data_IF_819628350546
#
_entry.id   IF_819628350546
#
_cell.length_a   1.000
_cell.length_b   1.000
_cell.length_c   1.000
_cell.angle_alpha   90.00
_cell.angle_beta   90.00
_cell.angle_gamma   90.00
#
_symmetry.space_group_name_H-M   'P 1'
#
loop_
_entity.id
_entity.type
_entity.pdbx_description
1 polymer ?
#
# COMPACT_ATOMS: atom_id res chain seq x y z
N UNK A 1 -23.44 5.35 -32.11
CA UNK A 1 -23.72 4.48 -30.94
C UNK A 1 -22.62 3.56 -31.02
N UNK A 2 -22.42 2.95 -29.70
CA UNK A 2 -21.61 1.92 -29.67
C UNK A 2 -22.86 0.38 -29.49
N UNK A 3 -21.92 -0.20 -30.20
CA UNK A 3 -22.47 -1.37 -29.80
C UNK A 3 -21.47 -2.50 -29.61
N UNK A 4 -22.18 -3.00 -28.49
CA UNK A 4 -20.92 -4.25 -27.78
C UNK A 4 -21.71 -6.11 -28.31
N UNK A 5 -20.77 -6.73 -28.29
CA UNK A 5 -20.99 -8.26 -28.34
C UNK A 5 -21.56 -8.60 -27.15
N UNK A 6 -22.35 -9.70 -27.33
CA UNK A 6 -22.92 -10.28 -26.11
C UNK A 6 -21.65 -10.72 -25.24
N UNK A 7 -20.48 -11.57 -25.89
CA UNK A 7 -19.33 -11.69 -25.09
C UNK A 7 -19.01 -10.71 -24.25
N UNK A 8 -18.48 -9.79 -24.39
CA UNK A 8 -18.08 -8.12 -24.12
C UNK A 8 -19.06 -8.02 -22.92
N UNK A 9 -20.65 -7.94 -23.02
CA UNK A 9 -21.54 -7.80 -22.15
C UNK A 9 -21.64 -8.68 -21.07
N UNK A 10 -21.32 -9.99 -21.44
CA UNK A 10 -21.17 -11.31 -20.21
C UNK A 10 -19.78 -10.64 -19.61
N UNK A 11 -18.92 -10.50 -20.37
CA UNK A 11 -17.44 -9.91 -19.40
C UNK A 11 -17.86 -9.15 -18.78
N UNK A 12 -18.57 -8.05 -18.64
CA UNK A 12 -18.54 -6.95 -17.95
C UNK A 12 -19.89 -7.36 -16.98
N UNK A 13 -20.81 -8.14 -16.93
CA UNK A 13 -21.78 -8.38 -15.94
C UNK A 13 -21.10 -9.24 -14.92
N UNK A 14 -20.44 -10.37 -15.25
CA UNK A 14 -19.72 -10.92 -14.48
C UNK A 14 -18.76 -9.88 -13.70
N UNK A 15 -17.98 -9.33 -13.80
CA UNK A 15 -17.20 -7.80 -13.61
C UNK A 15 -18.31 -7.65 -12.59
N UNK A 16 -19.39 -7.11 -13.07
CA UNK A 16 -19.93 -6.49 -12.28
C UNK A 16 -20.35 -7.28 -10.98
N UNK A 17 -21.05 -8.28 -10.77
CA UNK A 17 -21.11 -9.16 -9.46
C UNK A 17 -19.99 -8.96 -9.06
N UNK A 18 -18.56 -9.53 -9.29
CA UNK A 18 -17.39 -9.88 -8.26
C UNK A 18 -17.17 -8.58 -7.65
N UNK A 19 -17.14 -7.63 -7.87
CA UNK A 19 -17.19 -6.25 -7.53
C UNK A 19 -17.88 -5.94 -6.78
N UNK A 20 -19.06 -6.26 -6.81
CA UNK A 20 -20.49 -5.90 -5.97
C UNK A 20 -20.52 -4.40 -6.09
N UNK A 21 -20.41 -3.84 -7.88
CA UNK A 21 -20.94 -2.51 -7.86
C UNK A 21 -22.26 -2.28 -7.83
N UNK A 22 -23.09 -2.46 -7.86
CA UNK A 22 -24.60 -2.72 -7.56
C UNK A 22 -24.97 -2.46 -6.15
N UNK A 23 -23.76 -1.59 -5.29
CA UNK A 23 -24.07 -1.96 -3.50
C UNK A 23 -23.25 -0.54 -3.61
N UNK A 24 -22.46 0.01 -4.67
CA UNK A 24 -22.10 1.36 -4.82
C UNK A 24 -22.94 2.31 -5.22
N UNK A 25 -23.98 1.73 -5.81
CA UNK A 25 -25.26 2.68 -6.34
C UNK A 25 -25.00 2.53 -7.77
N UNK A 26 -24.56 1.98 -8.64
CA UNK A 26 -24.59 2.16 -10.22
C UNK A 26 -25.38 1.09 -10.34
N UNK A 27 -25.55 0.87 -11.38
CA UNK A 27 -26.45 0.11 -12.69
C UNK A 27 -25.16 -0.76 -13.71
N UNK A 28 -25.41 -1.79 -14.41
CA UNK A 28 -24.66 -2.26 -15.31
C UNK A 28 -24.48 -1.44 -16.76
N UNK A 29 -25.60 -0.82 -17.50
CA UNK A 29 -25.33 0.03 -18.05
C UNK A 29 -24.48 1.58 -17.98
N UNK A 30 -24.33 2.00 -16.91
CA UNK A 30 -23.54 2.90 -16.29
C UNK A 30 -22.40 2.30 -16.33
N UNK A 31 -21.92 1.36 -15.70
CA UNK A 31 -20.83 0.25 -15.26
C UNK A 31 -20.10 0.20 -17.04
N UNK A 32 -20.93 -0.24 -17.68
CA UNK A 32 -19.87 -0.38 -18.98
C UNK A 32 -20.06 0.97 -20.08
N UNK A 33 -20.97 2.08 -19.64
CA UNK A 33 -20.31 3.61 -20.09
C UNK A 33 -19.14 4.10 -19.38
N UNK A 34 -18.26 3.36 -18.30
CA UNK A 34 -17.20 3.49 -17.91
C UNK A 34 -16.90 3.16 -17.11
N UNK A 35 -15.81 2.00 -17.19
CA UNK A 35 -15.61 0.89 -16.10
C UNK A 35 -14.76 0.84 -15.48
N UNK A 36 -13.52 1.67 -15.90
CA UNK A 36 -12.31 2.46 -14.93
C UNK A 36 -12.75 3.62 -13.72
N UNK A 37 -13.53 4.15 -14.26
CA UNK A 37 -13.87 4.89 -13.29
C UNK A 37 -15.10 4.65 -12.06
N UNK A 38 -16.04 3.40 -12.39
CA UNK A 38 -16.74 2.88 -11.68
C UNK A 38 -15.90 1.89 -10.69
N UNK A 39 -15.10 1.24 -11.45
CA UNK A 39 -14.07 -0.07 -10.41
C UNK A 39 -13.33 0.94 -9.47
N UNK A 40 -12.88 1.37 -9.87
CA UNK A 40 -11.84 2.46 -8.81
C UNK A 40 -12.99 3.46 -7.96
N UNK A 41 -14.22 3.18 -7.90
CA UNK A 41 -15.14 3.83 -6.63
C UNK A 41 -15.58 2.19 -5.97
N UNK A 42 -15.51 1.28 -6.69
CA UNK A 42 -16.25 -0.06 -5.82
C UNK A 42 -14.52 -0.69 -5.11
N UNK A 43 -13.30 0.02 -5.25
CA UNK A 43 -12.42 -0.37 -4.14
C UNK A 43 -12.45 0.26 -2.81
N UNK A 44 -12.98 1.77 -2.92
CA UNK A 44 -13.85 2.14 -1.40
C UNK A 44 -14.54 1.70 -0.89
N UNK A 45 -14.33 1.69 0.33
CA UNK A 45 -15.40 1.22 1.26
C UNK A 45 -16.34 1.01 1.01
N UNK A 46 -17.61 0.12 1.44
CA UNK A 46 -18.92 0.13 0.70
C UNK A 46 -19.79 1.64 1.36
N UNK A 47 -20.76 2.01 1.09
CA UNK A 47 -21.47 3.20 1.60
C UNK A 47 -22.40 2.24 2.76
N UNK A 48 -22.44 2.62 3.63
CA UNK A 48 -23.05 2.49 4.92
C UNK A 48 -24.61 2.27 4.28
N UNK A 49 -25.41 1.05 4.30
CA UNK A 49 -26.77 1.33 4.88
C UNK A 49 -27.54 2.36 5.32
N UNK A 50 -28.35 2.59 4.92
CA UNK A 50 -29.69 3.59 5.66
C UNK A 50 -29.38 3.33 6.76
N UNK A 51 -29.75 2.22 7.00
CA UNK A 51 -30.00 1.67 8.72
C UNK A 51 -28.97 1.52 9.57
N UNK A 52 -27.54 1.53 8.90
CA UNK A 52 -26.07 1.71 9.12
C UNK A 52 -25.74 3.58 9.68
N UNK A 53 -26.06 4.29 8.50
CA UNK A 53 -26.30 5.70 8.76
C UNK A 53 -26.78 6.30 9.54
N UNK A 54 -28.29 5.34 10.17
CA UNK A 54 -29.20 6.03 10.99
C UNK A 54 -28.70 5.52 12.72
N UNK A 55 -28.09 4.60 12.96
CA UNK A 55 -27.32 3.81 14.02
C UNK A 55 -26.04 4.92 14.27
N UNK A 56 -25.04 5.19 13.22
CA UNK A 56 -24.16 6.26 13.39
C UNK A 56 -24.73 7.56 13.68
N UNK A 57 -25.79 8.20 13.33
CA UNK A 57 -26.41 9.37 13.57
C UNK A 57 -26.82 9.37 14.84
N UNK A 58 -27.50 8.33 15.53
CA UNK A 58 -28.05 8.39 16.68
C UNK A 58 -26.39 8.14 17.90
N UNK A 59 -25.59 7.54 17.11
CA UNK A 59 -24.35 7.41 18.66
C UNK A 59 -24.13 8.62 18.43
N UNK A 60 -23.73 9.57 17.42
CA UNK A 60 -23.46 10.52 17.34
C UNK A 60 -24.14 11.67 18.47
N UNK A 61 -25.45 11.58 17.72
CA UNK A 61 -26.63 12.43 18.28
C UNK A 61 -26.61 12.02 20.09
N UNK A 62 -26.35 11.12 20.27
CA UNK A 62 -25.98 10.55 22.10
C UNK A 62 -24.97 11.45 22.30
N UNK A 63 -23.65 11.41 22.09
CA UNK A 63 -22.36 11.81 22.42
C UNK A 63 -22.33 13.30 22.36
N UNK A 64 -23.04 13.92 21.04
CA UNK A 64 -23.37 15.52 20.65
C UNK A 64 -24.05 15.92 22.17
N UNK A 65 -25.16 15.49 22.08
CA UNK A 65 -25.80 16.07 23.33
C UNK A 65 -25.45 15.45 24.87
N UNK A 66 -24.61 14.81 25.31
CA UNK A 66 -24.21 14.32 26.41
C UNK A 66 -24.95 13.16 27.42
N UNK A 67 -25.99 12.94 26.52
CA UNK A 67 -27.06 11.76 26.75
C UNK A 67 -26.42 10.41 26.50
N UNK A 68 -25.11 10.15 26.07
CA UNK A 68 -24.59 9.20 26.58
C UNK A 68 -24.85 8.42 27.66
N UNK A 69 -25.62 7.92 28.54
CA UNK A 69 -25.61 7.00 29.87
C UNK A 69 -24.21 6.26 29.65
N UNK A 70 -23.81 6.58 30.94
CA UNK A 70 -22.31 5.42 30.80
C UNK A 70 -22.49 4.17 30.92
N UNK A 71 -22.26 3.24 29.76
CA UNK A 71 -22.52 2.03 29.78
C UNK A 71 -21.59 1.61 30.68
N UNK A 72 -22.11 0.44 31.72
CA UNK A 72 -21.34 -0.06 32.17
C UNK A 72 -20.41 -0.85 31.85
N UNK A 73 -19.80 -0.43 31.02
CA UNK A 73 -18.86 -0.75 29.98
C UNK A 73 -17.22 -0.08 30.45
N UNK A 74 -16.97 1.08 31.11
CA UNK A 74 -16.08 2.02 31.43
C UNK A 74 -15.47 1.67 32.43
N UNK A 75 -15.73 0.48 33.56
CA UNK A 75 -14.31 -0.02 33.55
C UNK A 75 -13.52 -0.91 32.96
N UNK A 76 -13.99 -1.41 31.52
CA UNK A 76 -13.02 -2.47 31.22
C UNK A 76 -12.03 -1.99 30.41
N UNK A 77 -12.47 -0.24 30.44
CA UNK A 77 -11.12 0.92 28.94
C UNK A 77 -10.07 1.61 30.38
N UNK A 78 -11.34 1.82 31.24
CA UNK A 78 -10.80 2.43 32.18
C UNK A 78 -9.41 1.72 33.49
N UNK A 79 -10.06 0.51 33.34
CA UNK A 79 -8.76 -0.52 34.32
C UNK A 79 -7.71 -1.07 32.88
N UNK A 80 -7.97 -1.06 31.85
CA UNK A 80 -6.81 -1.05 30.79
C UNK A 80 -6.20 -0.09 30.87
N UNK A 81 -6.83 1.28 30.64
CA UNK A 81 -5.90 2.58 30.39
C UNK A 81 -5.23 2.65 32.05
N UNK A 82 -5.42 2.32 32.94
CA UNK A 82 -4.56 2.47 34.03
C UNK A 82 -3.74 1.56 34.30
N UNK A 83 -3.79 0.26 33.57
CA UNK A 83 -2.71 -0.84 33.21
C UNK A 83 -1.45 -0.76 32.49
N UNK A 84 -1.63 0.72 31.40
CA UNK A 84 -1.04 0.55 30.17
C UNK A 84 -0.47 1.96 30.53
N UNK A 85 1.24 2.37 31.17
CA UNK A 85 2.08 3.70 31.37
C UNK A 85 2.80 3.69 29.64
N UNK A 86 2.20 4.71 29.06
CA UNK A 86 2.50 4.84 27.66
C UNK A 86 4.02 5.04 27.44
N UNK A 87 4.38 5.83 28.93
CA UNK A 87 6.16 6.07 29.07
C UNK A 87 7.16 4.76 29.06
N UNK A 88 6.32 3.61 29.78
CA UNK A 88 6.93 2.05 29.67
C UNK A 88 6.80 1.55 28.45
N UNK A 89 5.87 1.73 27.76
CA UNK A 89 5.84 1.84 25.73
C UNK A 89 7.36 2.36 25.18
N UNK A 90 7.29 3.72 25.83
CA UNK A 90 8.08 4.14 25.00
C UNK A 90 9.59 3.94 25.58
N UNK A 91 9.68 3.86 26.57
CA UNK A 91 11.29 3.16 26.91
C UNK A 91 11.34 1.57 26.60
N UNK A 92 9.90 0.88 26.09
CA UNK A 92 10.36 -0.38 25.95
C UNK A 92 11.20 -0.43 24.40
N UNK A 93 10.36 0.59 23.70
CA UNK A 93 10.99 0.99 22.13
C UNK A 93 12.62 1.71 22.15
N UNK A 94 12.69 2.52 23.03
CA UNK A 94 14.06 3.03 22.98
C UNK A 94 15.12 1.76 23.45
N UNK A 95 15.12 0.94 24.17
CA UNK A 95 15.78 -0.21 24.26
C UNK A 95 15.67 -0.87 22.85
N UNK A 96 14.74 -1.55 22.67
CA UNK A 96 14.52 -2.18 21.29
C UNK A 96 15.11 -1.41 20.27
N UNK A 97 14.97 -0.64 19.76
CA UNK A 97 15.99 -0.23 19.11
C UNK A 97 17.60 0.44 19.28
N UNK A 98 17.89 0.48 20.28
CA UNK A 98 19.39 0.52 20.78
C UNK A 98 19.79 -1.13 20.69
N UNK A 99 19.13 -2.07 21.13
CA UNK A 99 19.59 -3.27 20.78
C UNK A 99 19.51 -3.62 19.15
N UNK A 100 18.79 -2.74 18.38
CA UNK A 100 18.72 -3.18 17.33
C UNK A 100 20.10 -2.53 16.60
N UNK A 101 20.22 -1.04 17.16
CA UNK A 101 21.64 -0.39 16.71
C UNK A 101 22.90 -1.04 17.45
N UNK A 102 23.07 -1.73 18.32
CA UNK A 102 24.41 -2.20 18.73
C UNK A 102 25.38 -3.13 17.49
N UNK A 103 24.44 -4.06 16.80
CA UNK A 103 25.14 -4.46 15.56
C UNK A 103 25.68 -4.22 14.46
N UNK A 104 25.29 -2.73 14.44
CA UNK A 104 25.61 -1.32 13.21
C UNK A 104 26.71 -0.43 13.58
N UNK A 105 26.93 -0.98 15.31
CA UNK A 105 28.29 0.40 15.63
C UNK A 105 28.97 0.52 14.99
N UNK A 106 29.84 -0.89 14.38
CA UNK A 106 31.20 -0.72 13.70
C UNK A 106 30.57 0.12 11.65
N UNK A 107 29.93 -0.04 11.63
CA UNK A 107 29.20 0.49 10.25
C UNK A 107 29.35 2.35 10.22
N UNK A 108 30.27 2.54 9.25
CA UNK A 108 30.11 4.03 9.06
C UNK A 108 29.14 5.01 8.60
N UNK A 109 28.94 5.96 9.57
CA UNK A 109 27.52 6.87 9.02
C UNK A 109 27.64 7.79 8.30
N UNK A 110 26.84 8.34 7.53
CA UNK A 110 26.56 9.76 6.93
C UNK A 110 25.21 10.59 6.74
N UNK A 111 25.33 11.36 7.44
CA UNK A 111 24.01 12.26 8.02
C UNK A 111 23.00 11.12 9.21
N UNK A 112 23.57 10.64 9.26
CA UNK A 112 22.51 9.57 10.43
C UNK A 112 22.03 8.24 9.74
N UNK A 113 22.43 8.34 8.31
CA UNK A 113 22.42 6.94 8.04
C UNK A 113 23.25 5.88 7.50
N UNK A 114 23.14 5.13 7.72
CA UNK A 114 24.31 3.64 7.68
C UNK A 114 24.81 3.32 6.14
N UNK A 115 25.93 3.31 6.64
CA UNK A 115 26.62 3.40 4.29
C UNK A 115 27.01 1.81 4.73
N UNK A 116 26.13 0.81 4.12
CA UNK A 116 27.05 -0.35 4.37
C UNK A 116 28.86 -0.24 3.05
N UNK A 117 30.19 -0.90 3.99
CA UNK A 117 31.47 -0.37 2.58
C UNK A 117 30.59 -1.21 1.15
N UNK A 118 31.02 -1.08 -0.21
CA UNK A 118 30.78 -1.87 -1.41
C UNK A 118 31.81 -2.25 -1.14
N UNK A 119 32.05 -3.66 -1.24
CA UNK A 119 32.99 -4.88 -1.42
C UNK A 119 33.19 -4.84 -2.89
N UNK A 120 33.90 -4.26 -3.53
CA UNK A 120 34.13 -4.52 -4.83
C UNK A 120 35.35 -5.68 -5.34
N UNK A 121 34.82 -7.04 -5.62
CA UNK A 121 35.67 -7.97 -6.20
C UNK A 121 36.53 -7.59 -7.31
N UNK A 122 38.04 -7.67 -7.13
CA UNK A 122 38.67 -7.01 -7.88
C UNK A 122 38.79 -7.88 -8.68
N UNK A 123 38.52 -7.09 -9.99
CA UNK A 123 39.27 -8.04 -10.89
C UNK A 123 40.48 -8.39 -11.34
N UNK A 124 40.86 -9.75 -11.88
CA UNK A 124 42.44 -10.04 -11.80
C UNK A 124 42.73 -9.80 -12.76
N UNK A 125 43.94 -8.53 -12.90
CA UNK A 125 44.34 -7.84 -14.32
C UNK A 125 44.98 -9.18 -15.31
N UNK A 126 44.69 -10.40 -15.45
CA UNK A 126 45.87 -11.71 -15.42
C UNK A 126 44.92 -12.18 -17.01
N UNK A 127 44.04 -11.74 -17.43
CA UNK A 127 43.08 -12.36 -18.55
C UNK A 127 43.12 -11.84 -19.26
N UNK A 128 43.52 -10.27 -19.55
CA UNK A 128 43.08 -9.63 -20.81
C UNK A 128 44.18 -10.11 -22.21
N UNK A 129 43.93 -11.15 -22.55
CA UNK A 129 44.63 -11.78 -23.76
C UNK A 129 43.81 -12.46 -24.66
N UNK A 130 42.38 -11.92 -24.38
CA UNK A 130 41.15 -12.61 -25.23
C UNK A 130 41.00 -11.46 -26.36
N UNK A 131 41.34 -11.71 -27.61
CA UNK A 131 41.44 -10.84 -29.11
C UNK A 131 40.05 -10.59 -29.25
N UNK A 132 40.59 -9.03 -29.56
CA UNK A 132 39.16 -8.86 -31.27
C UNK A 132 40.04 -8.06 -31.92
N UNK A 133 40.40 -9.15 -32.98
CA UNK A 133 41.03 -8.47 -34.15
C UNK A 133 40.11 -7.59 -35.05
N UNK A 134 39.95 -6.51 -35.28
CA UNK A 134 39.16 -6.09 -36.35
C UNK A 134 39.99 -5.71 -37.80
N UNK A 135 40.34 -6.59 -38.30
CA UNK A 135 40.86 -6.51 -39.60
C UNK A 135 40.29 -5.36 -40.56
N UNK A 136 41.45 -4.41 -40.66
CA UNK A 136 39.78 -3.49 -41.62
C UNK A 136 40.33 -3.37 -42.77
N UNK A 137 39.30 -4.05 -44.10
CA UNK A 137 39.17 -4.38 -44.83
C UNK A 137 39.35 -2.69 -46.17
N UNK A 138 40.92 -2.71 -46.38
CA UNK A 138 40.87 -1.40 -47.26
C UNK A 138 40.43 -2.37 -48.74
N UNK A 139 39.37 -1.32 -49.39
CA UNK A 139 39.02 -1.50 -50.46
C UNK A 139 39.74 -0.11 -51.46
N UNK A 140 40.39 -1.00 -52.78
CA UNK A 140 40.91 -0.26 -53.57
C UNK A 140 39.85 0.59 -54.14
N UNK A 141 40.09 1.96 -54.87
CA UNK A 141 39.14 2.49 -55.92
C UNK A 141 40.05 3.66 -56.23
N UNK A 142 40.91 3.54 -57.43
CA UNK A 142 40.94 5.12 -58.22
C UNK A 142 42.20 6.04 -58.39
N UNK A 143 42.87 5.64 -59.54
CA UNK A 143 43.54 6.27 -60.70
C UNK A 143 45.32 5.82 -60.09
#
# INVERSE_FOLDING_TARGET
MITYSDSEIEYYAERFVRMRIGQHGFNLAQYIANPATVERAALEPEPLLAAQHAAVLRIWQRWDTGLAAPGSETDDIEIQANGWDWRDFLDQLRADVHAALLPLDHVGQRNGTFIEPMRHHRHNHRNTRAMANFERKQARKGA
#
